data_IF_350302116411
#
_entry.id   IF_350302116411
#
_cell.length_a   1.000
_cell.length_b   1.000
_cell.length_c   1.000
_cell.angle_alpha   90.00
_cell.angle_beta   90.00
_cell.angle_gamma   90.00
#
_symmetry.space_group_name_H-M   'P 1'
#
loop_
_entity.id
_entity.type
_entity.pdbx_description
1 polymer ?
#
# COMPACT_ATOMS: atom_id res chain seq x y z
N UNK A 1 -63.14 27.03 -1.88
CA UNK A 1 -62.47 26.30 -1.36
C UNK A 1 -62.56 24.56 -2.51
N UNK A 2 -64.03 24.36 -2.77
CA UNK A 2 -64.59 22.71 -3.36
C UNK A 2 -63.92 22.92 -5.05
N UNK A 3 -64.35 24.07 -5.99
CA UNK A 3 -64.30 24.05 -7.54
C UNK A 3 -62.87 23.79 -7.60
N UNK A 4 -61.97 24.45 -6.20
CA UNK A 4 -60.56 24.81 -6.83
C UNK A 4 -59.43 22.84 -6.80
N UNK A 5 -60.17 22.36 -5.70
CA UNK A 5 -59.92 21.08 -5.39
C UNK A 5 -60.69 20.02 -6.41
N UNK A 6 -61.70 20.18 -7.31
CA UNK A 6 -62.24 19.85 -7.91
C UNK A 6 -61.50 19.84 -9.20
N UNK A 7 -61.03 21.10 -9.99
CA UNK A 7 -59.98 21.08 -10.53
C UNK A 7 -58.63 20.56 -10.54
N UNK A 8 -58.14 19.69 -9.35
CA UNK A 8 -56.92 19.67 -9.08
C UNK A 8 -56.98 17.99 -9.16
N UNK A 9 -57.94 17.94 -8.76
CA UNK A 9 -58.10 16.09 -8.65
C UNK A 9 -58.51 15.73 -10.36
N UNK A 10 -59.08 17.26 -10.64
CA UNK A 10 -59.14 16.30 -12.55
C UNK A 10 -57.89 16.47 -13.16
N UNK A 11 -57.20 17.41 -12.97
CA UNK A 11 -55.78 17.15 -13.43
C UNK A 11 -54.92 16.58 -13.21
N UNK A 12 -54.94 15.87 -12.10
CA UNK A 12 -54.28 14.63 -11.32
C UNK A 12 -54.95 13.17 -12.36
N UNK A 13 -55.58 13.15 -12.44
CA UNK A 13 -56.68 11.57 -13.37
C UNK A 13 -56.09 12.23 -14.84
N UNK A 14 -55.92 13.17 -15.85
CA UNK A 14 -55.44 13.63 -17.58
C UNK A 14 -53.69 12.75 -17.52
N UNK A 15 -53.18 12.19 -16.10
CA UNK A 15 -51.80 11.82 -16.69
C UNK A 15 -51.76 10.16 -16.73
N UNK A 16 -52.75 9.79 -17.04
CA UNK A 16 -52.89 8.23 -17.16
C UNK A 16 -51.81 8.05 -18.37
N UNK A 17 -50.29 8.20 -18.18
CA UNK A 17 -49.46 7.65 -19.00
C UNK A 17 -49.67 6.42 -19.24
N UNK A 18 -50.02 6.27 -20.74
CA UNK A 18 -50.45 4.80 -21.41
C UNK A 18 -48.97 4.01 -21.21
N UNK A 19 -48.52 3.37 -20.33
CA UNK A 19 -47.51 2.18 -20.91
C UNK A 19 -47.65 1.63 -21.55
N UNK A 20 -47.21 1.97 -22.69
CA UNK A 20 -47.52 1.21 -24.08
C UNK A 20 -46.02 0.43 -23.80
N UNK A 21 -46.79 -0.77 -23.57
CA UNK A 21 -46.00 -1.99 -22.86
C UNK A 21 -45.10 -2.52 -24.34
N UNK A 22 -43.84 -2.25 -24.30
CA UNK A 22 -43.08 -2.61 -26.05
C UNK A 22 -43.30 -4.16 -26.27
N UNK A 23 -43.86 -4.71 -26.65
CA UNK A 23 -43.84 -5.86 -26.80
C UNK A 23 -42.69 -6.51 -27.51
N UNK A 24 -42.06 -7.91 -26.53
CA UNK A 24 -41.26 -8.37 -26.62
C UNK A 24 -41.15 -8.97 -27.66
N UNK A 25 -39.90 -8.56 -28.75
CA UNK A 25 -39.38 -9.63 -29.82
C UNK A 25 -38.74 -10.66 -29.80
N UNK A 26 -38.48 -11.95 -29.96
CA UNK A 26 -37.66 -13.01 -30.54
C UNK A 26 -36.77 -13.03 -31.25
N UNK A 27 -35.55 -12.61 -30.87
CA UNK A 27 -34.55 -12.20 -32.07
C UNK A 27 -33.45 -14.16 -31.52
N UNK A 28 -33.27 -14.59 -32.93
CA UNK A 28 -32.58 -15.78 -33.51
C UNK A 28 -31.19 -15.23 -34.12
N UNK A 29 -30.09 -16.33 -33.73
CA UNK A 29 -29.04 -15.92 -35.07
C UNK A 29 -27.93 -16.86 -34.59
N UNK A 30 -27.14 -16.28 -35.37
CA UNK A 30 -25.86 -17.46 -35.70
C UNK A 30 -24.34 -16.64 -35.19
N UNK A 31 -23.64 -16.67 -34.54
CA UNK A 31 -22.50 -16.53 -33.96
C UNK A 31 -21.36 -17.40 -34.40
N UNK A 32 -20.64 -16.94 -35.20
CA UNK A 32 -19.09 -17.49 -36.07
C UNK A 32 -18.10 -17.04 -35.84
N UNK A 33 -16.84 -17.59 -36.07
CA UNK A 33 -15.62 -16.80 -36.01
C UNK A 33 -15.35 -15.93 -37.90
N UNK A 34 -14.10 -15.64 -37.64
CA UNK A 34 -13.72 -15.24 -38.89
C UNK A 34 -13.52 -16.51 -40.10
N UNK A 35 -13.64 -17.50 -39.61
CA UNK A 35 -13.39 -18.37 -41.03
C UNK A 35 -14.60 -19.24 -41.05
N UNK A 36 -16.03 -18.97 -40.80
CA UNK A 36 -17.31 -19.25 -40.48
C UNK A 36 -17.52 -20.12 -39.75
N UNK A 37 -16.76 -20.91 -38.78
CA UNK A 37 -16.97 -21.97 -37.86
C UNK A 37 -18.13 -21.56 -36.75
N UNK A 38 -19.18 -21.99 -36.38
CA UNK A 38 -20.32 -21.74 -35.46
C UNK A 38 -19.01 -22.41 -34.21
N UNK A 39 -19.68 -20.75 -33.33
CA UNK A 39 -19.15 -20.58 -32.14
C UNK A 39 -20.09 -21.16 -30.84
N UNK A 40 -19.59 -22.12 -30.32
CA UNK A 40 -20.48 -22.40 -29.15
C UNK A 40 -20.00 -21.43 -27.71
N UNK A 41 -20.64 -21.54 -26.77
CA UNK A 41 -20.76 -21.11 -25.56
C UNK A 41 -20.43 -19.44 -25.09
N UNK A 42 -20.81 -18.63 -26.69
CA UNK A 42 -20.68 -16.74 -26.71
C UNK A 42 -21.87 -16.38 -25.86
N UNK A 43 -21.94 -15.61 -24.99
CA UNK A 43 -22.48 -14.73 -23.84
C UNK A 43 -23.37 -13.55 -24.99
N UNK A 44 -24.45 -13.90 -24.83
CA UNK A 44 -25.30 -13.12 -25.71
C UNK A 44 -26.31 -12.03 -24.73
N UNK A 45 -25.81 -11.09 -24.19
CA UNK A 45 -26.70 -9.97 -23.21
C UNK A 45 -27.08 -8.49 -23.41
N UNK A 46 -27.91 -7.88 -23.28
CA UNK A 46 -29.08 -6.86 -23.62
C UNK A 46 -27.94 -5.98 -22.62
N UNK A 47 -27.49 -4.73 -23.24
CA UNK A 47 -26.45 -4.00 -23.29
C UNK A 47 -27.37 -3.01 -21.42
N UNK A 48 -28.56 -2.83 -21.75
CA UNK A 48 -29.22 -2.18 -20.84
C UNK A 48 -29.95 -2.91 -19.67
N UNK A 49 -29.97 -4.12 -19.68
CA UNK A 49 -30.61 -5.43 -18.92
C UNK A 49 -29.73 -6.03 -18.27
N UNK A 50 -28.97 -5.91 -17.46
CA UNK A 50 -27.66 -6.84 -16.77
C UNK A 50 -29.30 -7.97 -16.38
N UNK A 51 -28.77 -9.30 -16.29
CA UNK A 51 -29.77 -10.24 -16.37
C UNK A 51 -30.34 -11.35 -16.94
N UNK A 52 -30.29 -10.37 -18.38
CA UNK A 52 -31.62 -11.15 -19.65
C UNK A 52 -30.23 -11.06 -20.55
N UNK A 53 -30.14 -12.85 -21.24
CA UNK A 53 -29.30 -13.35 -21.88
C UNK A 53 -29.02 -14.70 -22.39
N UNK A 54 -28.33 -14.80 -23.25
CA UNK A 54 -28.56 -15.84 -23.72
C UNK A 54 -27.44 -16.92 -23.56
N UNK A 55 -26.95 -17.90 -24.02
CA UNK A 55 -25.79 -18.46 -24.67
C UNK A 55 -25.66 -19.12 -25.92
N UNK A 56 -24.72 -19.20 -26.70
CA UNK A 56 -24.71 -19.76 -28.19
C UNK A 56 -25.06 -21.61 -27.80
N UNK A 57 -25.34 -22.00 -28.34
CA UNK A 57 -25.37 -23.98 -28.78
C UNK A 57 -24.26 -24.34 -29.94
N UNK A 58 -24.31 -25.64 -29.92
CA UNK A 58 -23.01 -26.30 -30.47
C UNK A 58 -23.26 -26.29 -32.15
N UNK A 59 -24.02 -25.43 -32.55
CA UNK A 59 -24.30 -24.80 -33.97
C UNK A 59 -24.05 -23.36 -34.48
N UNK A 60 -23.29 -22.40 -32.93
CA UNK A 60 -23.24 -20.99 -32.73
C UNK A 60 -24.84 -20.43 -32.28
N UNK A 61 -26.04 -21.11 -32.55
CA UNK A 61 -27.42 -20.37 -32.42
C UNK A 61 -27.86 -19.67 -31.19
N UNK A 62 -28.14 -19.02 -30.76
CA UNK A 62 -28.59 -17.98 -29.90
C UNK A 62 -29.95 -17.84 -30.11
N UNK A 63 -31.04 -17.56 -29.19
CA UNK A 63 -32.42 -17.35 -29.08
C UNK A 63 -32.62 -16.43 -27.72
N UNK A 64 -32.90 -15.11 -27.86
CA UNK A 64 -33.49 -14.30 -26.61
C UNK A 64 -34.45 -13.54 -27.34
N UNK A 65 -35.11 -13.33 -25.79
CA UNK A 65 -36.52 -12.41 -26.00
C UNK A 65 -35.93 -11.17 -25.38
N UNK A 66 -36.23 -9.82 -26.10
CA UNK A 66 -36.02 -8.83 -25.81
C UNK A 66 -36.86 -7.76 -26.08
N UNK A 67 -36.85 -6.44 -25.83
CA UNK A 67 -37.49 -4.89 -26.37
C UNK A 67 -36.53 -5.15 -27.80
N UNK A 68 -37.39 -4.23 -28.53
CA UNK A 68 -37.19 -3.79 -30.14
C UNK A 68 -36.25 -2.47 -29.27
N UNK A 69 -35.18 -2.22 -30.64
CA UNK A 69 -34.45 -1.01 -30.41
C UNK A 69 -33.35 -1.17 -28.87
N UNK A 70 -33.31 -1.95 -28.49
CA UNK A 70 -32.14 -2.35 -27.47
C UNK A 70 -30.88 -2.98 -28.15
N UNK A 71 -29.56 -3.05 -28.16
CA UNK A 71 -28.00 -3.38 -28.20
C UNK A 71 -27.74 -4.48 -27.60
N UNK A 72 -27.39 -5.55 -28.41
CA UNK A 72 -26.97 -6.99 -28.21
C UNK A 72 -25.64 -6.73 -27.93
N UNK A 73 -25.07 -7.44 -27.34
CA UNK A 73 -23.44 -7.71 -26.62
C UNK A 73 -23.32 -8.88 -26.78
N UNK A 74 -22.16 -9.27 -27.40
CA UNK A 74 -21.61 -10.88 -27.36
C UNK A 74 -20.31 -10.79 -27.00
N UNK A 75 -19.92 -11.73 -26.02
CA UNK A 75 -18.75 -11.74 -25.29
C UNK A 75 -18.17 -13.25 -26.02
N UNK A 76 -16.78 -13.09 -25.82
CA UNK A 76 -16.45 -14.54 -25.57
C UNK A 76 -15.39 -14.48 -25.83
N UNK A 77 -14.24 -14.89 -24.42
CA UNK A 77 -12.93 -14.97 -24.47
C UNK A 77 -12.40 -15.72 -25.37
N UNK A 78 -11.36 -14.52 -25.35
CA UNK A 78 -10.61 -14.46 -26.54
C UNK A 78 -10.54 -13.90 -27.94
N UNK A 79 -11.66 -13.24 -27.60
CA UNK A 79 -12.33 -12.36 -28.69
C UNK A 79 -13.00 -11.05 -28.99
N UNK A 80 -12.88 -10.06 -29.52
CA UNK A 80 -13.41 -8.38 -29.38
C UNK A 80 -14.52 -9.22 -29.13
N UNK A 81 -15.11 -7.61 -28.32
CA UNK A 81 -16.55 -7.43 -27.98
C UNK A 81 -17.14 -6.70 -29.15
N UNK A 82 -18.52 -7.23 -29.67
CA UNK A 82 -19.08 -6.76 -30.67
C UNK A 82 -20.30 -6.61 -29.71
N UNK A 83 -21.10 -5.35 -30.50
CA UNK A 83 -22.44 -4.67 -29.91
C UNK A 83 -22.86 -4.37 -31.06
N UNK A 84 -24.43 -5.29 -31.48
CA UNK A 84 -25.38 -5.07 -32.23
C UNK A 84 -26.51 -4.33 -32.15
N UNK A 85 -27.26 -3.02 -32.85
CA UNK A 85 -28.60 -2.64 -32.41
C UNK A 85 -29.69 -3.32 -33.00
N UNK A 86 -30.46 -3.99 -32.29
CA UNK A 86 -31.20 -4.61 -32.46
C UNK A 86 -32.68 -3.53 -32.92
N UNK A 87 -33.00 -3.44 -34.15
CA UNK A 87 -34.46 -2.31 -34.27
C UNK A 87 -35.78 -3.76 -34.58
N UNK A 88 -36.35 -3.85 -35.55
CA UNK A 88 -37.64 -4.73 -35.35
C UNK A 88 -36.44 -6.17 -36.16
N UNK A 89 -35.36 -6.46 -36.10
CA UNK A 89 -34.90 -7.36 -36.59
C UNK A 89 -34.82 -8.78 -35.70
N UNK A 90 -35.52 -9.78 -36.48
CA UNK A 90 -35.64 -11.19 -35.79
C UNK A 90 -34.60 -12.00 -35.95
N UNK A 91 -33.78 -11.88 -37.17
CA UNK A 91 -32.45 -12.84 -37.04
C UNK A 91 -31.02 -11.64 -37.07
N UNK A 92 -30.30 -12.18 -36.35
CA UNK A 92 -28.81 -11.20 -36.44
C UNK A 92 -27.79 -12.08 -36.19
N UNK A 93 -27.15 -12.29 -37.18
CA UNK A 93 -25.73 -13.12 -37.43
C UNK A 93 -24.75 -12.37 -37.47
N UNK A 94 -23.60 -12.53 -36.40
CA UNK A 94 -22.40 -11.83 -36.01
C UNK A 94 -21.04 -12.48 -36.41
N UNK A 95 -20.82 -11.98 -36.79
CA UNK A 95 -18.92 -12.29 -37.08
C UNK A 95 -17.84 -12.10 -35.43
N UNK A 96 -17.07 -12.75 -35.03
CA UNK A 96 -16.48 -12.52 -33.75
C UNK A 96 -15.39 -12.42 -34.76
N UNK A 97 -14.07 -11.21 -34.39
CA UNK A 97 -13.02 -11.61 -34.32
C UNK A 97 -12.19 -12.02 -32.65
N UNK A 98 -10.80 -13.11 -33.36
CA UNK A 98 -9.92 -13.11 -32.71
C UNK A 98 -9.14 -11.95 -31.58
N UNK A 99 -9.19 -11.35 -30.60
CA UNK A 99 -9.16 -10.26 -30.26
C UNK A 99 -7.37 -10.38 -30.24
N UNK A 100 -6.85 -9.10 -30.68
CA UNK A 100 -5.61 -8.91 -30.57
C UNK A 100 -4.58 -8.63 -29.30
N UNK A 101 -5.77 -7.88 -28.63
CA UNK A 101 -5.65 -7.71 -27.58
C UNK A 101 -5.49 -8.69 -26.08
N UNK A 102 -6.39 -9.78 -26.51
CA UNK A 102 -6.30 -11.08 -25.68
C UNK A 102 -5.21 -11.94 -25.92
N UNK A 103 -4.01 -11.93 -27.33
CA UNK A 103 -3.06 -11.89 -27.48
C UNK A 103 -1.94 -11.51 -26.84
N UNK A 104 -2.11 -10.85 -25.62
CA UNK A 104 -1.05 -10.75 -24.79
C UNK A 104 -0.86 -11.81 -24.00
N UNK A 105 -0.29 -12.34 -24.75
CA UNK A 105 0.79 -13.98 -24.53
C UNK A 105 1.26 -13.05 -22.78
N UNK A 106 1.42 -13.20 -21.94
CA UNK A 106 1.25 -12.56 -20.29
C UNK A 106 2.79 -12.85 -21.31
N UNK A 107 3.83 -11.65 -21.20
CA UNK A 107 5.20 -11.33 -21.05
C UNK A 107 5.91 -11.45 -20.04
N UNK A 108 6.43 -12.16 -19.67
CA UNK A 108 7.60 -12.49 -18.73
C UNK A 108 9.05 -11.62 -18.86
N UNK A 109 9.05 -10.81 -18.39
CA UNK A 109 10.81 -10.12 -18.71
C UNK A 109 11.46 -10.75 -17.13
N UNK A 110 12.51 -11.81 -18.70
CA UNK A 110 13.66 -12.31 -17.71
C UNK A 110 14.78 -11.81 -17.78
N UNK A 111 15.89 -12.11 -17.13
CA UNK A 111 16.97 -11.42 -17.43
C UNK A 111 17.90 -11.67 -19.25
N UNK A 112 17.24 -12.48 -19.79
CA UNK A 112 17.56 -12.64 -21.19
C UNK A 112 16.33 -11.45 -22.76
N UNK A 113 15.41 -10.60 -21.41
CA UNK A 113 14.51 -10.09 -22.70
C UNK A 113 12.66 -11.02 -21.97
N UNK A 114 12.14 -9.47 -22.98
CA UNK A 114 10.72 -10.23 -22.90
C UNK A 114 10.50 -11.59 -23.48
N UNK A 115 9.68 -12.84 -22.68
CA UNK A 115 9.61 -13.96 -23.12
C UNK A 115 8.10 -14.25 -22.93
N UNK A 116 7.48 -15.01 -23.47
CA UNK A 116 6.46 -15.61 -23.37
C UNK A 116 6.27 -16.49 -22.12
N UNK A 117 5.25 -16.26 -21.27
CA UNK A 117 5.31 -16.89 -19.85
C UNK A 117 5.37 -18.64 -20.02
N UNK A 118 4.75 -19.12 -21.17
CA UNK A 118 4.74 -20.29 -21.49
C UNK A 118 6.17 -20.86 -21.70
N UNK A 119 6.99 -19.91 -22.55
CA UNK A 119 8.14 -20.48 -22.73
C UNK A 119 9.43 -20.55 -21.19
N UNK A 120 8.89 -20.29 -20.20
CA UNK A 120 9.75 -19.72 -19.46
C UNK A 120 10.10 -21.16 -18.33
N UNK A 121 10.58 -21.79 -18.41
CA UNK A 121 10.80 -23.14 -17.18
C UNK A 121 11.36 -22.41 -15.89
N UNK A 122 11.68 -21.57 -15.62
CA UNK A 122 12.39 -21.41 -14.23
C UNK A 122 10.95 -20.90 -13.29
N UNK A 123 10.79 -21.08 -12.42
CA UNK A 123 9.61 -20.36 -11.10
C UNK A 123 9.77 -18.76 -11.60
N UNK A 124 9.58 -17.93 -12.15
CA UNK A 124 9.02 -16.90 -12.42
C UNK A 124 7.50 -15.98 -11.87
N UNK A 125 7.52 -15.62 -10.85
CA UNK A 125 6.63 -14.77 -10.73
C UNK A 125 6.32 -13.52 -10.65
N UNK A 126 5.25 -13.03 -11.66
CA UNK A 126 4.77 -11.39 -12.17
C UNK A 126 4.09 -11.21 -10.88
N UNK A 127 4.10 -9.89 -10.42
CA UNK A 127 3.29 -9.52 -9.09
C UNK A 127 2.30 -8.30 -9.68
N UNK A 128 1.32 -8.48 -9.86
CA UNK A 128 0.10 -6.84 -9.80
C UNK A 128 0.72 -5.98 -9.28
N UNK A 129 1.19 -5.04 -10.08
CA UNK A 129 1.41 -3.70 -9.49
C UNK A 129 0.08 -2.86 -8.81
N UNK A 130 -1.16 -3.14 -9.50
CA UNK A 130 -1.87 -2.51 -8.62
C UNK A 130 -2.45 -3.28 -7.12
N UNK A 131 -1.90 -4.40 -6.97
CA UNK A 131 -2.05 -4.84 -5.32
C UNK A 131 -0.89 -3.74 -4.50
N UNK A 132 0.05 -3.84 -5.04
CA UNK A 132 1.44 -3.23 -4.39
C UNK A 132 0.41 -1.49 -4.06
N UNK A 133 -0.16 -1.14 -4.92
CA UNK A 133 -0.21 0.34 -3.98
C UNK A 133 -1.60 0.44 -3.09
N UNK A 134 -2.16 -0.37 -3.00
CA UNK A 134 -3.21 -0.24 -1.65
C UNK A 134 -2.59 -0.82 -0.65
N UNK A 135 -1.10 -1.23 -0.53
CA UNK A 135 -1.00 -1.48 0.93
C UNK A 135 -0.31 -0.01 1.43
N UNK A 136 -0.41 0.35 2.14
CA UNK A 136 -0.53 1.68 3.35
C UNK A 136 1.37 1.01 3.60
N UNK A 137 1.67 0.93 3.09
CA UNK A 137 3.78 0.65 3.47
C UNK A 137 4.32 1.80 2.66
N UNK A 138 5.08 2.43 3.68
CA UNK A 138 5.80 3.35 2.96
C UNK A 138 7.06 2.99 2.21
N UNK A 139 7.40 1.94 2.69
CA UNK A 139 8.08 0.93 2.07
C UNK A 139 7.98 -0.40 0.96
N UNK A 140 8.90 0.05 0.10
CA UNK A 140 8.23 -1.21 -1.27
C UNK A 140 8.68 -2.77 -1.10
N UNK A 141 9.54 -2.79 0.04
CA UNK A 141 10.02 -4.40 0.59
C UNK A 141 8.86 -4.75 1.80
N UNK A 142 8.07 -3.77 2.43
CA UNK A 142 6.79 -3.66 3.44
C UNK A 142 5.45 -4.56 2.28
N UNK A 143 5.22 -3.53 1.01
CA UNK A 143 4.48 -3.55 0.34
C UNK A 143 4.38 -5.17 -0.37
N UNK A 144 5.96 -6.16 -0.81
CA UNK A 144 5.34 -7.09 -1.08
C UNK A 144 5.62 -8.03 0.11
N UNK A 145 5.77 -8.11 0.97
CA UNK A 145 5.12 -9.09 2.06
C UNK A 145 4.03 -9.12 2.11
N UNK A 146 3.38 -10.90 2.07
CA UNK A 146 1.97 -11.38 2.21
C UNK A 146 1.63 -10.68 0.34
N UNK A 147 2.16 -10.25 -0.47
CA UNK A 147 1.18 -9.82 -1.99
C UNK A 147 2.18 -10.79 -2.98
N UNK A 148 3.44 -11.20 -2.30
CA UNK A 148 4.07 -12.21 -3.46
C UNK A 148 4.61 -13.33 -3.20
N UNK A 149 4.46 -14.38 -3.66
CA UNK A 149 4.86 -15.99 -2.93
C UNK A 149 6.20 -15.82 -3.19
N UNK A 150 6.60 -16.13 -2.13
CA UNK A 150 8.16 -16.58 -1.42
C UNK A 150 9.06 -15.20 -0.90
N UNK A 151 8.65 -14.30 -1.79
CA UNK A 151 9.00 -13.25 -0.59
C UNK A 151 8.66 -13.04 0.98
N UNK A 152 9.83 -12.84 2.20
CA UNK A 152 9.30 -12.60 3.22
C UNK A 152 10.33 -11.48 3.49
N UNK A 153 9.72 -10.35 4.25
CA UNK A 153 9.89 -9.45 4.63
C UNK A 153 9.86 -9.37 6.37
N UNK A 154 11.01 -8.82 6.99
CA UNK A 154 10.95 -8.49 8.35
C UNK A 154 11.14 -6.63 8.96
N UNK A 155 10.36 -6.32 9.46
CA UNK A 155 10.33 -4.88 9.74
C UNK A 155 11.16 -4.95 11.19
N UNK A 156 12.09 -4.39 11.42
CA UNK A 156 13.15 -4.67 12.93
C UNK A 156 12.68 -3.70 13.80
N UNK A 157 11.92 -2.65 13.36
CA UNK A 157 11.19 -1.77 14.35
C UNK A 157 10.10 -0.51 13.51
N UNK A 158 9.19 -0.16 14.48
CA UNK A 158 7.93 0.45 13.93
C UNK A 158 8.32 2.69 13.16
N UNK A 159 9.69 2.22 13.50
CA UNK A 159 10.43 3.98 13.53
C UNK A 159 10.29 4.80 12.09
N UNK A 160 8.91 5.82 12.12
CA UNK A 160 9.20 6.16 10.65
C UNK A 160 10.16 6.45 9.67
N UNK A 161 10.70 5.83 8.48
CA UNK A 161 11.49 5.61 7.09
C UNK A 161 12.35 4.86 7.65
N UNK A 162 11.40 3.81 8.81
CA UNK A 162 12.71 2.08 8.46
C UNK A 162 12.05 1.31 7.66
N UNK A 163 13.03 0.79 6.79
CA UNK A 163 12.66 -0.39 5.61
C UNK A 163 13.31 -1.39 6.11
N UNK A 164 11.95 -2.56 5.83
CA UNK A 164 12.43 -3.80 5.62
C UNK A 164 13.48 -4.32 5.37
N UNK A 165 13.87 -5.45 5.94
CA UNK A 165 14.82 -6.93 5.35
C UNK A 165 14.05 -7.52 4.63
N UNK A 166 13.87 -7.65 3.61
CA UNK A 166 13.39 -9.12 2.28
C UNK A 166 14.17 -10.13 2.24
N UNK A 167 13.97 -11.11 1.74
CA UNK A 167 14.80 -12.33 1.00
C UNK A 167 13.59 -13.08 -0.20
N UNK A 168 14.22 -13.49 -1.01
CA UNK A 168 13.55 -14.19 -1.99
C UNK A 168 14.01 -15.30 -1.24
N UNK A 169 12.85 -16.52 -0.72
CA UNK A 169 12.26 -17.77 -0.14
C UNK A 169 13.16 -17.93 0.81
N UNK A 170 14.83 -17.91 1.13
CA UNK A 170 15.24 -18.39 2.36
C UNK A 170 16.85 -17.44 2.15
N UNK A 171 17.54 -17.00 3.31
CA UNK A 171 18.95 -16.91 3.22
C UNK A 171 19.42 -18.55 2.92
N UNK A 172 20.62 -18.21 1.42
CA UNK A 172 21.27 -19.42 1.05
C UNK A 172 22.66 -19.20 1.11
N UNK A 173 23.32 -17.80 1.76
CA UNK A 173 24.68 -17.87 1.37
C UNK A 173 25.10 -18.02 2.98
N UNK A 174 26.28 -17.98 3.81
CA UNK A 174 27.13 -17.95 4.65
C UNK A 174 28.12 -17.07 4.67
N UNK A 175 28.30 -15.66 5.03
CA UNK A 175 29.06 -14.51 5.52
C UNK A 175 29.10 -13.63 4.22
N UNK A 176 28.36 -13.64 3.21
CA UNK A 176 27.93 -12.75 2.53
C UNK A 176 26.57 -12.14 2.47
N UNK A 177 26.14 -10.88 1.43
CA UNK A 177 24.72 -10.05 2.22
C UNK A 177 24.13 -11.73 1.63
N UNK A 178 22.97 -11.23 2.59
CA UNK A 178 21.66 -11.75 2.17
C UNK A 178 20.49 -11.49 1.19
N UNK A 179 20.81 -10.16 0.88
CA UNK A 179 20.02 -9.47 0.10
C UNK A 179 19.55 -10.26 -1.42
N UNK A 180 18.36 -10.35 -1.93
CA UNK A 180 18.19 -10.08 -3.24
C UNK A 180 19.13 -9.49 -3.99
N UNK A 181 19.27 -9.27 -5.07
CA UNK A 181 19.88 -8.67 -6.16
C UNK A 181 18.57 -7.72 -6.94
N UNK A 182 18.36 -6.73 -6.56
CA UNK A 182 17.57 -5.63 -7.28
C UNK A 182 17.91 -4.81 -8.35
N UNK A 183 16.81 -4.97 -9.21
CA UNK A 183 17.44 -4.22 -10.86
C UNK A 183 16.16 -3.57 -11.17
N UNK A 184 16.95 -2.20 -11.19
CA UNK A 184 15.67 -1.31 -11.67
C UNK A 184 16.04 -1.15 -13.37
N UNK A 185 15.13 -0.85 -14.56
CA UNK A 185 15.90 -1.04 -15.87
C UNK A 185 16.97 -1.75 -16.30
N UNK A 186 16.99 -2.49 -15.59
CA UNK A 186 18.48 -3.20 -15.77
C UNK A 186 20.06 -2.60 -14.70
N UNK A 187 19.30 -2.04 -13.64
CA UNK A 187 21.04 -1.21 -12.97
C UNK A 187 20.59 -2.01 -11.52
N UNK A 188 21.60 -2.35 -10.68
CA UNK A 188 21.39 -2.90 -9.77
C UNK A 188 21.29 -1.12 -8.64
N UNK A 189 19.88 -1.31 -8.03
CA UNK A 189 19.85 -0.13 -7.34
C UNK A 189 18.81 -0.49 -5.84
N UNK A 190 18.56 0.11 -5.03
CA UNK A 190 17.91 -0.09 -3.63
C UNK A 190 16.53 -0.16 -4.32
N UNK A 191 15.51 -0.90 -3.77
CA UNK A 191 14.40 -1.11 -4.35
C UNK A 191 13.46 -0.03 -3.35
N UNK A 192 13.60 0.23 -2.33
CA UNK A 192 13.04 1.83 -1.73
C UNK A 192 13.26 2.65 -2.24
N UNK A 193 14.20 2.83 -3.14
CA UNK A 193 14.22 4.36 -4.05
C UNK A 193 13.32 4.31 -5.02
N UNK A 194 12.54 3.22 -5.24
CA UNK A 194 11.74 3.19 -6.03
C UNK A 194 10.20 3.73 -5.84
N UNK A 195 9.34 4.46 -6.47
CA UNK A 195 7.67 5.01 -6.15
C UNK A 195 7.09 3.42 -6.82
N UNK A 196 6.00 3.07 -5.88
CA UNK A 196 5.29 2.12 -6.37
C UNK A 196 4.67 2.78 -7.47
N UNK A 197 3.96 3.49 -7.81
CA UNK A 197 3.62 4.73 -8.80
C UNK A 197 4.57 4.74 -10.15
N UNK A 198 6.02 4.37 -10.28
CA UNK A 198 6.60 4.64 -11.46
C UNK A 198 6.80 3.07 -11.56
N UNK A 199 6.01 2.12 -10.93
CA UNK A 199 6.48 0.96 -12.06
C UNK A 199 5.55 0.20 -12.51
N UNK A 200 6.12 -0.53 -13.93
CA UNK A 200 5.26 -0.93 -14.81
C UNK A 200 5.10 -2.32 -14.54
N UNK A 201 6.18 -2.84 -14.12
CA UNK A 201 6.26 -4.45 -14.04
C UNK A 201 7.21 -4.44 -12.77
N UNK A 202 6.78 -6.14 -12.31
CA UNK A 202 7.82 -6.72 -11.29
C UNK A 202 7.70 -8.17 -11.08
N UNK A 203 8.76 -8.26 -11.51
CA UNK A 203 9.09 -9.96 -11.79
C UNK A 203 10.49 -10.22 -10.22
N UNK A 204 9.93 -11.43 -10.12
CA UNK A 204 10.90 -12.53 -9.23
C UNK A 204 11.25 -13.21 -9.48
N UNK A 205 12.72 -13.76 -9.75
CA UNK A 205 13.57 -14.63 -10.05
C UNK A 205 13.47 -15.55 -9.16
N UNK A 206 13.13 -16.65 -9.01
CA UNK A 206 13.50 -17.50 -7.31
C UNK A 206 14.30 -18.35 -7.88
N UNK A 207 14.80 -19.33 -9.31
CA UNK A 207 14.84 -20.22 -9.23
C UNK A 207 16.69 -20.22 -9.80
N UNK A 208 17.55 -21.30 -9.56
CA UNK A 208 18.53 -20.63 -9.96
C UNK A 208 18.61 -21.06 -11.56
N UNK A 209 18.12 -21.65 -12.40
CA UNK A 209 18.27 -21.18 -13.66
C UNK A 209 17.66 -20.07 -14.20
N UNK A 210 16.71 -19.63 -13.34
CA UNK A 210 16.16 -18.17 -14.14
C UNK A 210 17.39 -16.77 -13.41
N UNK A 211 18.19 -16.95 -12.36
CA UNK A 211 19.07 -16.42 -11.91
C UNK A 211 20.35 -16.40 -12.42
N UNK A 212 20.72 -17.76 -13.31
CA UNK A 212 22.48 -17.92 -13.80
C UNK A 212 23.11 -16.65 -14.20
N UNK A 213 22.32 -16.36 -15.14
CA UNK A 213 22.62 -15.24 -15.81
C UNK A 213 23.52 -13.85 -15.36
N UNK A 214 23.12 -13.83 -14.23
CA UNK A 214 23.77 -12.51 -12.93
C UNK A 214 24.48 -13.16 -11.54
N UNK A 215 25.04 -14.82 -12.57
CA UNK A 215 26.28 -15.45 -11.37
C UNK A 215 26.04 -15.20 -9.86
N UNK A 216 27.21 -14.71 -8.80
CA UNK A 216 27.34 -15.00 -7.44
C UNK A 216 26.21 -13.69 -7.16
N UNK A 217 25.95 -12.73 -7.63
CA UNK A 217 24.71 -11.78 -7.16
C UNK A 217 23.43 -12.45 -7.29
N UNK A 218 23.66 -12.82 -8.44
CA UNK A 218 21.48 -13.75 -8.05
C UNK A 218 21.45 -14.68 -7.44
N UNK A 219 22.49 -15.33 -6.49
CA UNK A 219 22.03 -16.92 -5.58
C UNK A 219 20.96 -16.61 -4.77
N UNK A 220 20.94 -15.26 -4.15
CA UNK A 220 19.62 -15.19 -3.10
C UNK A 220 18.45 -14.36 -3.82
N UNK A 221 18.32 -14.79 -5.39
CA UNK A 221 17.03 -14.59 -5.74
C UNK A 221 17.48 -12.69 -6.94
N UNK A 222 16.44 -12.79 -7.79
CA UNK A 222 16.70 -11.21 -8.38
C UNK A 222 15.27 -11.04 -8.48
N UNK A 223 14.96 -9.73 -8.43
CA UNK A 223 13.91 -8.36 -8.77
C UNK A 223 14.47 -7.75 -9.99
N UNK A 224 13.36 -8.05 -10.55
CA UNK A 224 13.45 -7.57 -12.17
C UNK A 224 12.66 -6.50 -11.52
N UNK A 225 12.36 -4.92 -12.01
CA UNK A 225 11.85 -3.65 -11.78
C UNK A 225 11.87 -2.86 -13.35
N UNK A 226 10.76 -2.80 -13.91
CA UNK A 226 10.86 -2.03 -14.74
C UNK A 226 10.10 -0.96 -14.49
N UNK A 227 9.97 0.59 -15.09
CA UNK A 227 9.32 1.92 -14.43
C UNK A 227 8.97 1.89 -15.75
N UNK A 228 7.67 2.83 -15.32
CA UNK A 228 6.75 3.53 -16.82
C UNK A 228 7.45 4.00 -17.74
N UNK A 229 7.23 3.70 -19.02
CA UNK A 229 8.17 4.79 -20.03
C UNK A 229 5.97 5.13 -20.79
N UNK A 230 7.00 6.38 -21.70
CA UNK A 230 5.42 6.97 -23.08
C UNK A 230 5.34 6.07 -22.93
N UNK A 231 3.83 6.47 -23.67
CA UNK A 231 3.30 5.68 -24.54
C UNK A 231 2.81 6.90 -26.01
N UNK A 232 2.67 6.83 -27.04
CA UNK A 232 2.00 7.25 -27.75
C UNK A 232 0.08 7.53 -27.64
N UNK A 233 -0.04 8.65 -27.43
CA UNK A 233 -1.39 9.15 -27.65
C UNK A 233 -1.65 10.33 -26.45
N UNK A 234 -2.68 10.61 -26.44
CA UNK A 234 -2.53 12.16 -25.19
C UNK A 234 -2.06 11.93 -24.12
N UNK A 235 -2.04 13.30 -23.51
CA UNK A 235 -1.25 13.65 -22.16
C UNK A 235 -2.06 12.56 -21.74
N UNK A 236 -1.52 11.64 -20.49
CA UNK A 236 -2.61 11.63 -19.59
C UNK A 236 -2.17 11.58 -18.33
N UNK A 237 -2.64 12.36 -17.06
CA UNK A 237 -2.44 13.16 -15.93
C UNK A 237 -3.04 12.57 -14.72
N UNK A 238 -2.11 11.83 -14.06
CA UNK A 238 -2.41 10.61 -13.11
C UNK A 238 -2.13 11.18 -11.53
N UNK A 239 -3.20 11.95 -10.98
CA UNK A 239 -2.25 12.58 -9.35
C UNK A 239 -3.08 11.79 -8.30
N UNK A 240 -2.96 11.32 -7.14
CA UNK A 240 -3.33 10.42 -6.24
C UNK A 240 -2.85 11.51 -4.71
N UNK A 241 -3.35 11.42 -3.85
CA UNK A 241 -2.95 12.04 -2.47
C UNK A 241 -3.75 10.94 -1.80
N UNK A 242 -2.95 10.37 -0.46
CA UNK A 242 -3.50 9.79 0.40
C UNK A 242 -2.93 10.34 2.08
N UNK A 243 -3.78 10.15 3.14
CA UNK A 243 -3.86 10.05 4.76
C UNK A 243 -3.87 8.98 5.25
N UNK A 244 -2.95 8.56 6.22
CA UNK A 244 -2.75 7.78 6.89
C UNK A 244 -3.14 7.78 8.38
N UNK A 245 -4.16 7.34 9.32
CA UNK A 245 -3.82 7.43 10.89
C UNK A 245 -3.15 6.09 10.96
N UNK A 246 -2.11 6.36 11.95
CA UNK A 246 -1.24 5.20 12.30
C UNK A 246 -1.49 5.21 13.73
N UNK A 247 -1.61 3.89 14.64
CA UNK A 247 -1.15 3.82 16.02
C UNK A 247 -0.62 2.52 16.21
N UNK A 248 -0.34 2.77 17.28
CA UNK A 248 0.80 1.28 18.24
C UNK A 248 -0.54 -0.15 18.10
N UNK A 249 0.11 -0.56 17.15
CA UNK A 249 -0.92 -1.98 17.45
C UNK A 249 -0.75 -2.75 18.87
N UNK A 250 -0.19 -2.69 19.20
CA UNK A 250 -0.17 -2.79 21.18
C UNK A 250 1.06 -2.09 22.00
N UNK A 251 0.77 -1.71 23.16
CA UNK A 251 1.66 -1.19 24.05
C UNK A 251 2.11 -1.97 25.50
N UNK A 252 2.45 -1.99 25.87
CA UNK A 252 2.96 -2.30 27.22
C UNK A 252 1.87 -2.11 28.08
N UNK A 253 1.27 -2.71 28.85
CA UNK A 253 0.97 -1.79 30.43
C UNK A 253 1.58 -1.93 31.52
N UNK A 254 1.52 -0.88 32.18
CA UNK A 254 2.23 -1.19 33.07
C UNK A 254 1.01 -1.04 34.64
N UNK A 255 2.11 -1.33 35.62
CA UNK A 255 0.78 -1.04 37.21
C UNK A 255 0.54 -0.02 37.52
N UNK A 256 -0.05 0.45 38.15
CA UNK A 256 0.05 1.74 38.80
C UNK A 256 1.11 1.89 40.37
N UNK A 257 1.16 2.64 40.83
CA UNK A 257 1.94 2.73 42.00
C UNK A 257 1.85 2.00 43.41
N UNK A 258 0.68 2.13 43.38
CA UNK A 258 -0.26 1.24 45.13
C UNK A 258 0.29 -0.14 44.23
N UNK A 259 -0.26 -0.68 43.02
CA UNK A 259 -0.37 -2.13 42.96
C UNK A 259 0.93 -2.48 42.70
N UNK A 260 1.80 -1.78 42.04
CA UNK A 260 3.79 -1.96 41.85
C UNK A 260 4.35 -1.77 43.67
N UNK A 261 3.57 -1.28 44.52
CA UNK A 261 4.37 -1.13 45.53
C UNK A 261 3.97 -2.79 46.80
N UNK A 262 2.27 -2.31 46.39
CA UNK A 262 1.78 -4.07 47.21
C UNK A 262 1.95 -5.09 46.53
N UNK A 263 2.45 -5.70 45.29
CA UNK A 263 3.31 -6.69 44.61
C UNK A 263 4.64 -7.08 45.47
N UNK A 264 5.43 -5.65 45.31
CA UNK A 264 6.76 -5.70 45.87
C UNK A 264 7.15 -6.01 46.99
N UNK A 265 5.41 -6.04 47.90
CA UNK A 265 5.96 -5.58 49.39
C UNK A 265 5.81 -8.03 49.59
N UNK A 266 4.49 -8.49 48.44
CA UNK A 266 4.33 -9.55 48.73
C UNK A 266 5.07 -10.89 48.54
N UNK A 267 6.16 -9.77 47.27
CA UNK A 267 7.62 -10.72 46.61
C UNK A 267 8.64 -10.93 47.88
N UNK A 268 8.48 -9.77 48.67
CA UNK A 268 9.49 -9.84 50.22
C UNK A 268 9.02 -10.56 50.52
N UNK A 269 7.92 -10.46 51.13
CA UNK A 269 7.18 -11.61 52.41
C UNK A 269 7.10 -13.00 52.02
N UNK A 270 6.56 -13.41 50.37
CA UNK A 270 7.08 -14.79 50.23
C UNK A 270 8.94 -14.88 50.28
N UNK A 271 9.39 -14.11 50.50
CA UNK A 271 11.09 -14.99 50.56
C UNK A 271 11.02 -14.56 52.50
N UNK A 272 10.51 -14.33 52.78
CA UNK A 272 10.73 -14.16 54.46
C UNK A 272 11.34 -13.50 54.93
N UNK A 273 11.20 -12.23 54.13
CA UNK A 273 12.14 -10.25 54.16
C UNK A 273 10.80 -9.70 54.65
N UNK A 274 11.04 -8.42 55.30
CA UNK A 274 10.27 -7.08 55.61
C UNK A 274 10.15 -6.58 54.92
N UNK A 275 8.56 -6.50 54.69
CA UNK A 275 7.78 -5.44 53.36
C UNK A 275 9.15 -4.34 53.47
N UNK A 276 9.12 -3.69 51.98
CA UNK A 276 9.58 -3.18 51.85
C UNK A 276 8.74 -1.31 51.84
N UNK A 277 7.60 -1.21 52.19
CA UNK A 277 6.63 -0.15 51.97
C UNK A 277 5.55 -0.53 52.86
N UNK A 278 5.49 0.74 53.88
CA UNK A 278 5.26 0.30 55.21
C UNK A 278 3.32 0.69 54.76
N UNK A 279 2.21 -0.46 55.64
CA UNK A 279 1.06 0.31 55.09
C UNK A 279 0.47 1.77 55.29
N UNK A 280 0.83 2.79 55.79
CA UNK A 280 0.99 4.23 55.53
C UNK A 280 1.36 4.27 54.46
N UNK A 281 2.46 4.04 53.62
CA UNK A 281 3.26 4.33 52.42
C UNK A 281 2.35 3.64 51.16
N UNK A 282 1.62 2.22 51.32
CA UNK A 282 1.27 2.13 50.91
C UNK A 282 -0.47 2.89 50.29
N UNK A 283 -0.97 3.56 51.61
CA UNK A 283 -2.34 4.56 52.02
C UNK A 283 -1.65 5.68 50.91
N UNK A 284 -0.75 6.28 50.92
CA UNK A 284 -0.21 7.46 50.19
C UNK A 284 -0.37 7.16 48.79
N UNK A 285 0.60 6.59 48.54
CA UNK A 285 0.04 5.65 46.73
C UNK A 285 -1.09 5.33 46.55
N UNK A 286 -2.44 5.09 47.07
CA UNK A 286 -3.10 4.65 46.92
C UNK A 286 -4.10 5.55 46.69
N UNK A 287 -4.19 6.52 47.43
CA UNK A 287 -4.35 8.01 48.02
C UNK A 287 -3.94 9.28 47.07
N UNK A 288 -3.20 9.13 46.12
CA UNK A 288 -1.88 10.24 45.83
C UNK A 288 -1.30 11.24 46.48
N UNK A 289 -1.20 11.11 47.77
CA UNK A 289 -1.33 12.28 48.77
C UNK A 289 0.47 13.29 48.85
N UNK A 290 1.25 12.49 48.05
CA UNK A 290 2.17 12.96 47.83
C UNK A 290 2.92 12.81 46.82
N UNK A 291 2.65 12.98 45.16
CA UNK A 291 3.41 12.84 44.24
C UNK A 291 4.98 12.58 43.86
N UNK A 292 5.29 13.74 44.59
CA UNK A 292 6.73 13.99 44.28
C UNK A 292 8.01 12.95 45.29
N UNK A 293 6.93 12.58 46.69
CA UNK A 293 7.81 11.25 47.16
C UNK A 293 7.65 10.08 47.15
N UNK A 294 6.20 10.11 46.28
CA UNK A 294 5.19 8.39 46.17
C UNK A 294 4.85 8.92 44.50
N UNK A 295 5.48 9.12 43.49
CA UNK A 295 4.70 9.47 42.70
C UNK A 295 4.08 7.96 41.92
N UNK A 296 3.21 8.39 40.99
CA UNK A 296 2.19 7.22 40.08
C UNK A 296 2.28 7.81 38.88
N UNK A 297 3.41 7.45 37.93
CA UNK A 297 3.71 8.18 36.52
C UNK A 297 3.50 6.84 35.48
N UNK A 298 2.27 6.57 34.66
CA UNK A 298 2.19 6.06 33.25
C UNK A 298 2.87 7.18 31.99
N UNK A 299 4.01 6.13 32.20
CA UNK A 299 4.99 6.05 30.87
C UNK A 299 4.84 6.34 30.05
N UNK A 300 3.88 5.42 29.47
CA UNK A 300 3.77 5.09 27.95
C UNK A 300 3.11 6.18 27.77
N UNK A 301 1.81 6.62 28.35
CA UNK A 301 0.81 8.02 28.89
C UNK A 301 1.43 8.98 27.92
N UNK A 302 2.63 9.08 28.94
CA UNK A 302 3.13 10.98 28.72
C UNK A 302 4.01 10.96 27.63
N UNK A 303 4.92 9.52 27.33
CA UNK A 303 5.77 9.63 26.27
C UNK A 303 4.83 9.50 24.96
N UNK A 304 4.13 9.07 25.08
CA UNK A 304 3.57 8.22 23.18
C UNK A 304 2.50 9.13 22.99
N UNK A 305 1.69 9.21 21.72
CA UNK A 305 0.86 9.95 21.34
C UNK A 305 0.06 8.50 21.15
N UNK A 306 -1.42 8.67 21.10
CA UNK A 306 -2.52 7.67 20.26
C UNK A 306 -2.07 6.85 18.94
N UNK A 307 -1.98 8.58 18.11
CA UNK A 307 -1.63 7.86 16.69
C UNK A 307 -0.96 9.54 15.85
N UNK A 308 -0.78 9.16 14.91
CA UNK A 308 0.37 9.82 14.47
C UNK A 308 -0.51 9.83 12.64
N UNK A 309 -0.45 11.42 12.15
CA UNK A 309 -0.95 10.90 10.88
C UNK A 309 0.64 10.97 9.71
N UNK A 310 0.51 10.01 8.71
CA UNK A 310 1.47 10.24 7.73
C UNK A 310 0.45 10.41 6.28
N UNK A 311 1.12 11.06 5.22
CA UNK A 311 0.63 11.43 4.09
C UNK A 311 1.77 10.88 3.02
N UNK A 312 0.71 10.99 1.45
CA UNK A 312 1.82 10.23 0.47
C UNK A 312 0.88 11.47 -0.63
N UNK A 313 1.38 11.90 -1.47
CA UNK A 313 1.24 12.04 -2.67
C UNK A 313 2.25 11.82 -4.09
N UNK A 314 1.08 11.61 -4.88
CA UNK A 314 1.85 11.46 -6.41
C UNK A 314 1.15 12.01 -7.61
N UNK A 315 1.99 12.28 -8.01
CA UNK A 315 1.73 13.37 -9.43
C UNK A 315 2.76 12.61 -10.25
N UNK A 316 1.65 11.57 -11.74
CA UNK A 316 2.37 11.51 -13.13
C UNK A 316 1.66 11.69 -14.04
N UNK A 317 2.71 11.65 -15.49
CA UNK A 317 2.56 12.02 -16.64
C UNK A 317 2.83 11.59 -17.56
N UNK A 318 2.11 10.70 -18.71
CA UNK A 318 2.47 9.99 -19.66
C UNK A 318 1.62 10.34 -20.78
N UNK A 319 2.53 10.49 -22.26
CA UNK A 319 2.22 11.00 -22.97
C UNK A 319 3.24 10.68 -24.26
N UNK A 320 3.06 11.06 -25.65
CA UNK A 320 4.07 11.11 -26.63
C UNK A 320 3.30 11.49 -27.98
N UNK A 321 4.04 11.63 -29.06
CA UNK A 321 3.57 11.16 -30.63
C UNK A 321 4.73 9.90 -30.68
N UNK A 322 4.54 9.96 -32.35
CA UNK A 322 5.36 8.89 -33.17
C UNK A 322 7.00 8.55 -32.53
N UNK A 323 7.14 10.29 -32.83
CA UNK A 323 8.81 11.03 -32.46
C UNK A 323 9.20 9.97 -31.35
N UNK A 324 8.89 10.46 -30.61
CA UNK A 324 9.37 10.48 -28.75
C UNK A 324 7.79 10.50 -27.91
N UNK A 325 7.77 9.90 -26.76
CA UNK A 325 7.22 9.49 -25.82
C UNK A 325 7.70 9.85 -24.41
N UNK A 326 7.02 9.68 -23.44
CA UNK A 326 7.80 10.31 -22.29
C UNK A 326 6.57 10.05 -20.99
N UNK A 327 7.52 9.78 -19.69
CA UNK A 327 6.83 9.75 -18.56
C UNK A 327 7.70 10.30 -17.38
N UNK A 328 7.03 11.23 -17.03
CA UNK A 328 7.11 12.40 -15.97
C UNK A 328 6.63 12.00 -14.49
N UNK A 329 7.12 10.92 -13.30
CA UNK A 329 6.33 11.27 -12.29
C UNK A 329 7.48 11.67 -11.16
N UNK A 330 6.61 12.20 -10.15
CA UNK A 330 6.73 12.65 -9.00
C UNK A 330 6.15 11.90 -7.40
N UNK A 331 7.05 11.92 -6.55
CA UNK A 331 6.01 11.50 -5.42
C UNK A 331 6.73 12.43 -4.10
N UNK A 332 5.69 12.45 -3.22
CA UNK A 332 6.59 12.96 -1.68
C UNK A 332 5.91 12.21 -0.90
N UNK A 333 6.43 11.82 0.15
CA UNK A 333 5.81 10.85 1.23
C UNK A 333 6.22 11.81 2.79
N UNK A 334 5.23 11.56 3.93
CA UNK A 334 5.84 12.16 5.23
C UNK A 334 4.95 10.68 5.85
N UNK A 335 5.93 10.79 7.07
CA UNK A 335 5.46 9.65 8.36
C UNK A 335 5.88 10.42 9.83
N UNK A 336 4.91 10.76 10.38
CA UNK A 336 5.40 11.26 11.48
C UNK A 336 5.73 10.29 12.57
N UNK A 337 6.39 10.64 13.64
CA UNK A 337 6.58 9.36 14.65
C UNK A 337 5.65 9.81 15.83
N UNK A 338 5.55 8.61 16.92
CA UNK A 338 4.46 8.48 17.67
C UNK A 338 5.04 9.66 19.35
N UNK A 339 6.38 9.98 19.65
CA UNK A 339 6.69 10.49 20.66
C UNK A 339 6.07 11.55 20.45
N UNK A 340 5.47 12.41 21.81
CA UNK A 340 4.96 13.87 22.29
C UNK A 340 6.34 14.18 22.36
N UNK A 341 6.63 15.17 22.03
CA UNK A 341 7.38 16.66 22.19
C UNK A 341 6.89 17.89 23.30
N UNK A 342 8.18 18.29 24.07
CA UNK A 342 7.66 19.61 24.42
C UNK A 342 8.19 20.81 23.71
N UNK A 343 7.44 21.39 23.17
CA UNK A 343 8.13 22.72 22.01
C UNK A 343 8.06 24.38 23.33
N UNK A 344 7.67 23.92 24.72
CA UNK A 344 7.56 24.94 25.75
C UNK A 344 9.25 25.18 26.41
N UNK A 345 9.91 24.10 25.99
CA UNK A 345 11.44 23.57 26.39
C UNK A 345 12.16 24.05 25.00
N UNK A 346 11.85 23.39 24.17
CA UNK A 346 12.64 23.54 22.74
C UNK A 346 12.08 24.28 21.44
N UNK A 347 12.86 25.11 21.03
CA UNK A 347 12.32 25.26 19.61
C UNK A 347 12.24 23.89 18.33
N UNK A 348 13.24 22.98 18.55
CA UNK A 348 13.47 21.87 17.55
C UNK A 348 12.60 20.21 18.22
N UNK A 349 12.42 20.06 17.17
CA UNK A 349 11.93 19.01 16.86
C UNK A 349 12.66 17.59 17.60
N UNK A 350 12.23 17.00 18.33
CA UNK A 350 12.76 15.57 18.76
C UNK A 350 11.82 14.16 18.65
N UNK A 351 11.03 14.58 17.84
CA UNK A 351 10.09 13.23 17.13
C UNK A 351 10.61 12.55 16.28
N UNK A 352 10.49 11.53 15.92
CA UNK A 352 11.08 10.48 15.31
C UNK A 352 10.33 10.81 13.82
N UNK A 353 10.84 11.84 12.50
CA UNK A 353 10.08 11.94 11.52
C UNK A 353 10.83 11.67 10.41
N UNK A 354 10.01 10.85 9.17
CA UNK A 354 10.47 10.71 7.99
C UNK A 354 10.02 11.41 7.09
N UNK A 355 10.79 12.03 6.17
CA UNK A 355 10.42 12.84 4.44
C UNK A 355 10.82 11.83 3.56
N UNK A 356 9.98 11.75 2.29
CA UNK A 356 11.18 11.60 1.24
C UNK A 356 10.91 12.06 -0.35
N UNK A 357 10.70 12.33 -0.73
CA UNK A 357 10.78 13.17 -2.43
C UNK A 357 11.29 12.40 -3.68
N UNK A 358 10.89 11.50 -4.35
CA UNK A 358 11.06 11.03 -5.40
C UNK A 358 10.70 11.92 -7.05
N UNK A 359 11.75 11.97 -7.76
CA UNK A 359 11.10 11.99 -8.90
C UNK A 359 11.62 10.93 -9.90
N UNK A 360 11.41 10.88 -11.24
CA UNK A 360 11.83 9.83 -12.57
C UNK A 360 10.83 10.62 -13.95
N UNK A 361 12.15 10.76 -14.62
CA UNK A 361 11.52 10.93 -16.20
C UNK A 361 12.31 9.84 -16.80
N UNK A 362 11.45 9.27 -17.76
CA UNK A 362 11.73 8.57 -18.66
C UNK A 362 11.15 8.78 -20.34
N UNK A 363 12.41 8.94 -21.30
CA UNK A 363 12.57 9.64 -22.76
C UNK A 363 12.78 8.84 -23.33
N UNK A 364 11.80 8.10 -24.45
CA UNK A 364 12.05 7.17 -25.58
C UNK A 364 12.29 8.28 -26.82
N UNK A 365 13.13 8.34 -27.36
CA UNK A 365 13.16 9.03 -28.80
C UNK A 365 13.54 8.02 -30.21
N UNK A 366 12.47 8.02 -31.14
CA UNK A 366 13.40 7.35 -32.10
C UNK A 366 13.48 8.16 -32.94
N UNK A 367 15.28 8.26 -33.19
CA UNK A 367 16.19 8.75 -34.12
C UNK A 367 16.12 8.29 -35.52
N UNK A 368 15.88 7.10 -35.50
CA UNK A 368 15.39 6.32 -37.28
C UNK A 368 14.69 5.60 -36.77
N UNK A 369 14.34 4.37 -37.46
CA UNK A 369 13.18 4.11 -38.10
C UNK A 369 13.91 2.24 -37.07
N UNK A 370 15.40 2.65 -36.68
CA UNK A 370 15.83 1.08 -36.34
C UNK A 370 16.60 1.76 -35.49
N UNK A 371 16.38 2.78 -34.49
CA UNK A 371 17.59 3.68 -33.73
C UNK A 371 16.61 4.04 -32.46
N UNK A 372 16.47 3.60 -31.16
CA UNK A 372 15.48 4.20 -30.33
C UNK A 372 16.76 5.12 -29.22
N UNK A 373 16.64 6.20 -28.57
CA UNK A 373 17.57 6.65 -27.76
C UNK A 373 16.14 6.86 -26.46
N UNK A 374 17.04 5.99 -25.09
CA UNK A 374 16.05 5.34 -24.07
C UNK A 374 16.83 6.64 -22.94
N UNK A 375 16.47 7.51 -22.42
CA UNK A 375 17.04 8.42 -21.83
C UNK A 375 15.98 8.33 -20.33
N UNK A 376 16.79 7.55 -19.48
CA UNK A 376 16.35 7.76 -17.85
C UNK A 376 16.86 8.77 -17.21
N UNK A 377 16.28 9.39 -16.44
CA UNK A 377 16.58 10.34 -15.10
C UNK A 377 15.51 10.04 -13.71
N UNK A 378 16.57 9.41 -12.81
CA UNK A 378 15.80 9.36 -11.47
C UNK A 378 16.52 9.53 -10.22
N UNK A 379 15.78 10.18 -8.82
CA UNK A 379 16.21 10.49 -7.85
C UNK A 379 15.68 10.28 -6.56
N UNK A 380 16.20 10.04 -5.40
CA UNK A 380 15.22 10.26 -4.38
C UNK A 380 15.83 11.07 -3.49
N UNK A 381 15.46 11.84 -2.35
CA UNK A 381 15.94 13.09 -1.19
C UNK A 381 14.92 12.54 -0.22
N UNK A 382 15.60 12.09 1.05
CA UNK A 382 14.89 11.82 1.88
C UNK A 382 15.66 12.35 3.26
N UNK A 383 14.62 12.82 3.96
CA UNK A 383 15.43 13.36 5.48
C UNK A 383 14.35 12.38 6.53
N UNK A 384 15.37 12.40 7.00
CA UNK A 384 15.05 11.27 8.42
C UNK A 384 15.48 12.98 9.75
N UNK A 385 14.71 12.65 11.00
CA UNK A 385 14.53 13.44 11.91
C UNK A 385 14.41 12.45 12.93
N UNK A 386 15.66 11.91 14.36
CA UNK A 386 15.30 11.28 15.21
C UNK A 386 15.45 12.47 16.38
N UNK A 387 15.10 11.49 17.66
CA UNK A 387 15.17 12.39 19.15
C UNK A 387 17.23 12.02 19.04
N UNK A 388 17.46 13.04 19.54
CA UNK A 388 19.27 12.93 19.79
C UNK A 388 19.69 11.84 20.52
N UNK A 389 19.01 11.03 21.45
CA UNK A 389 19.36 9.76 22.16
C UNK A 389 19.19 8.77 21.57
N UNK A 390 18.42 8.32 19.93
CA UNK A 390 17.57 7.47 19.01
C UNK A 390 16.46 6.73 19.68
N UNK A 391 15.85 6.19 18.57
CA UNK A 391 14.30 5.48 19.34
C UNK A 391 14.59 4.37 20.22
N UNK A 392 15.64 3.70 20.08
CA UNK A 392 16.12 2.33 20.95
C UNK A 392 16.62 2.86 22.58
N UNK A 393 17.17 3.83 22.79
CA UNK A 393 17.40 4.51 24.02
C UNK A 393 16.03 4.90 24.73
N UNK A 394 15.36 5.48 24.06
CA UNK A 394 13.72 6.15 24.85
C UNK A 394 12.95 4.93 24.98
N UNK A 395 12.98 3.96 24.09
CA UNK A 395 12.52 2.51 24.09
C UNK A 395 12.55 1.70 25.63
N UNK A 396 14.08 1.16 25.46
CA UNK A 396 15.01 0.97 26.65
C UNK A 396 14.86 1.52 27.91
N UNK A 397 14.59 2.57 28.20
CA UNK A 397 14.18 3.61 29.58
C UNK A 397 12.72 3.22 29.30
N UNK A 398 12.30 3.40 28.51
CA UNK A 398 10.70 3.38 29.05
C UNK A 398 9.68 1.88 29.39
N UNK A 399 10.97 0.90 28.99
CA UNK A 399 10.90 -0.71 29.31
C UNK A 399 11.46 -1.03 30.74
N UNK A 400 12.29 0.05 31.09
CA UNK A 400 12.87 -0.45 32.22
C UNK A 400 12.30 0.20 33.75
N UNK A 401 11.52 1.37 33.34
CA UNK A 401 11.10 2.75 34.27
C UNK A 401 9.74 1.99 35.08
N UNK A 402 9.36 1.61 36.09
CA UNK A 402 7.89 1.45 36.96
C UNK A 402 7.65 2.87 36.89
N UNK A 403 6.07 3.04 37.52
CA UNK A 403 5.70 4.04 37.99
C UNK A 403 5.63 5.09 38.77
N UNK A 404 6.69 3.89 39.83
CA UNK A 404 7.09 4.82 41.08
C UNK A 404 8.42 5.13 41.30
N UNK A 405 8.98 5.20 40.30
CA UNK A 405 10.72 5.35 40.26
C UNK A 405 10.84 6.94 40.26
N UNK A 406 9.97 7.75 39.56
CA UNK A 406 10.15 9.18 39.78
C UNK A 406 9.15 9.63 39.09
N UNK A 407 8.82 11.13 40.06
CA UNK A 407 7.88 11.69 39.42
C UNK A 407 8.16 12.26 37.80
N UNK A 408 7.50 12.98 37.02
CA UNK A 408 7.52 13.79 35.64
C UNK A 408 8.27 15.21 36.17
N UNK A 409 7.68 15.67 37.07
CA UNK A 409 7.69 16.81 37.36
C UNK A 409 7.63 16.90 38.75
N UNK A 410 8.36 17.58 39.71
CA UNK A 410 8.17 17.84 41.58
C UNK A 410 7.42 19.08 41.33
N UNK A 411 6.73 19.38 42.59
CA UNK A 411 5.40 20.21 42.60
C UNK A 411 6.23 21.62 42.55
N UNK A 412 7.15 22.12 43.08
CA UNK A 412 7.69 23.03 42.45
C UNK A 412 8.14 23.38 41.30
N UNK A 413 8.03 22.80 40.29
CA UNK A 413 7.91 22.97 38.75
C UNK A 413 9.73 22.23 38.22
N UNK A 414 10.43 21.60 39.23
CA UNK A 414 11.60 21.14 38.59
C UNK A 414 11.47 19.65 38.08
N UNK A 415 12.24 19.63 36.99
CA UNK A 415 12.76 17.92 36.81
C UNK A 415 13.23 16.86 37.72
N UNK A 416 13.35 16.01 37.85
CA UNK A 416 13.95 15.00 38.97
C UNK A 416 15.19 14.58 37.93
N UNK A 417 16.41 15.19 38.70
CA UNK A 417 17.37 14.07 38.35
C UNK A 417 18.42 13.46 39.46
N UNK A 418 18.77 12.26 38.75
CA UNK A 418 19.09 11.33 39.89
C UNK A 418 20.15 11.85 39.68
N UNK A 419 20.51 11.74 41.18
CA UNK A 419 22.10 11.99 41.35
C UNK A 419 23.35 10.98 41.08
N UNK A 420 23.95 11.61 40.19
CA UNK A 420 25.09 10.94 40.10
C UNK A 420 25.33 9.54 39.17
N UNK A 421 24.75 9.02 39.02
CA UNK A 421 24.69 7.54 38.16
C UNK A 421 23.61 7.82 36.46
N UNK A 422 24.72 7.50 35.81
CA UNK A 422 23.92 7.22 34.45
C UNK A 422 22.91 6.82 33.97
N UNK A 423 22.50 5.86 35.01
CA UNK A 423 21.30 4.72 34.21
C UNK A 423 20.01 5.56 34.82
N UNK A 424 20.07 6.42 35.52
CA UNK A 424 18.95 7.02 36.15
C UNK A 424 18.03 8.50 35.60
N UNK A 425 18.16 8.29 33.85
CA UNK A 425 18.04 9.44 33.68
C UNK A 425 16.06 9.51 33.59
N UNK A 426 15.14 10.87 33.69
CA UNK A 426 14.15 11.06 33.39
C UNK A 426 13.56 10.55 32.37
N UNK A 427 12.90 9.76 31.42
CA UNK A 427 12.55 9.60 30.52
C UNK A 427 11.87 10.90 29.79
N UNK A 428 11.12 11.54 30.15
CA UNK A 428 10.66 12.79 29.31
C UNK A 428 11.85 13.80 29.37
N UNK A 429 13.09 13.62 29.94
CA UNK A 429 14.19 14.64 29.40
C UNK A 429 15.13 14.11 28.68
N UNK A 430 15.01 12.69 28.63
CA UNK A 430 16.09 12.14 27.62
C UNK A 430 15.07 12.11 26.27
N UNK A 431 13.97 11.72 26.02
CA UNK A 431 13.31 12.17 24.73
C UNK A 431 13.12 13.77 24.36
N UNK A 432 13.24 14.69 25.19
CA UNK A 432 12.47 16.06 24.74
C UNK A 432 13.92 17.25 25.05
N UNK A 433 14.96 16.49 25.66
CA UNK A 433 16.12 17.66 26.10
C UNK A 433 17.45 17.48 25.49
N UNK A 434 17.51 15.90 24.59
CA UNK A 434 19.17 15.07 24.56
C UNK A 434 19.61 15.99 22.60
N UNK A 435 18.04 17.00 22.56
CA UNK A 435 18.38 17.67 20.88
C UNK A 435 17.88 16.39 19.78
N UNK A 436 18.05 16.67 18.82
CA UNK A 436 17.76 15.54 17.63
C UNK A 436 18.81 15.14 16.74
N UNK A 437 18.40 14.11 15.95
CA UNK A 437 19.79 14.02 14.63
C UNK A 437 18.88 13.90 13.27
N UNK A 438 19.44 14.93 12.23
CA UNK A 438 18.98 14.90 11.46
C UNK A 438 19.92 14.12 10.16
N UNK A 439 19.43 13.88 9.06
CA UNK A 439 20.36 12.75 8.16
C UNK A 439 19.43 12.93 6.76
N UNK A 440 20.45 13.39 6.07
CA UNK A 440 19.75 13.58 4.42
C UNK A 440 20.60 12.46 3.93
N UNK A 441 19.77 11.64 3.13
CA UNK A 441 20.34 10.49 1.87
C UNK A 441 20.03 11.10 0.10
#
# INVERSE_FOLDING_TARGET
MMRNFLLTCMLLLGFSVSIWGQENIVVTGIVTDTNKEPMIGVNVVIADMPGLGAITDINGKFLIKMPPYHKLVFTYIGYDQVEVLVKEQRTVNVVMKESEAHLIDEVVITGTGAQKKIAVTGAVTNVDVEDLKYTPSTSMADALAGVVPGIQAMQSNGRPGTVSEFWVRSISTFGASSAALVLVDGFERDLNEVSVEDVESFTVLKDASATAIYGSKGANGVILINTRRGKEGKININAKVEGFYNTFTKTPEFVDGYTYASMANEAKIARNQEPLYQPEELEIFRLGLDPDLYPDVDWMDIMLRDGAWSSRASLNMTGGGKTARYYVGGSYQEQQGMYKTDKSLKDYNTNANFRKWTYRMNVDIDITKTTILKVGLSGSLQKQNDPGVGTTAIWTTLMGYNSIMMPLTYSDGKIPAWSGKEDNINPWTQATQTGYNESWK
#
